data_IF_640128452098
#
_entry.id   IF_640128452098
#
_cell.length_a   1.000
_cell.length_b   1.000
_cell.length_c   1.000
_cell.angle_alpha   90.00
_cell.angle_beta   90.00
_cell.angle_gamma   90.00
#
_symmetry.space_group_name_H-M   'P 1'
#
loop_
_entity.id
_entity.type
_entity.pdbx_description
1 polymer ?
#
# COMPACT_ATOMS: atom_id res chain seq x y z
N UNK A 1 -26.56 14.88 -24.40
CA UNK A 1 -26.29 14.21 -25.19
C UNK A 1 -25.57 12.98 -25.10
N UNK A 2 -25.63 11.99 -23.71
CA UNK A 2 -24.66 10.87 -23.46
C UNK A 2 -24.08 9.96 -24.79
N UNK A 3 -23.43 9.70 -25.38
CA UNK A 3 -22.79 8.90 -26.40
C UNK A 3 -23.17 7.45 -25.54
N UNK A 4 -23.74 6.19 -25.41
CA UNK A 4 -23.60 5.02 -25.29
C UNK A 4 -22.78 4.39 -25.36
N UNK A 5 -21.57 4.28 -24.35
CA UNK A 5 -20.35 3.21 -24.70
C UNK A 5 -20.75 1.60 -24.69
N UNK A 6 -20.03 2.07 -25.97
CA UNK A 6 -20.18 0.86 -26.77
C UNK A 6 -20.31 -0.84 -25.89
N UNK A 7 -21.01 -1.91 -25.25
CA UNK A 7 -20.21 -3.06 -24.89
C UNK A 7 -19.01 -3.70 -25.45
N UNK A 8 -18.26 -3.34 -24.37
CA UNK A 8 -16.76 -4.30 -24.59
C UNK A 8 -17.18 -5.54 -24.75
N UNK A 9 -16.68 -6.15 -26.55
CA UNK A 9 -17.20 -6.88 -27.02
C UNK A 9 -15.62 -7.49 -26.50
N UNK A 10 -15.38 -8.10 -25.62
CA UNK A 10 -14.30 -9.17 -24.96
C UNK A 10 -13.87 -10.07 -26.42
N UNK A 11 -13.09 -10.51 -26.57
CA UNK A 11 -12.91 -11.74 -27.64
C UNK A 11 -12.25 -10.31 -28.96
N UNK A 12 -11.33 -10.33 -28.69
CA UNK A 12 -10.47 -10.61 -30.21
C UNK A 12 -10.62 -11.99 -30.64
N UNK A 13 -10.32 -12.81 -31.90
CA UNK A 13 -10.73 -13.85 -32.39
C UNK A 13 -9.36 -14.86 -31.56
N UNK A 14 -8.72 -14.61 -30.81
CA UNK A 14 -7.37 -15.52 -30.19
C UNK A 14 -7.55 -15.20 -29.17
N UNK A 15 -8.63 -14.81 -28.07
CA UNK A 15 -8.62 -14.28 -26.69
C UNK A 15 -8.92 -16.14 -25.83
N UNK A 16 -7.42 -16.13 -25.20
CA UNK A 16 -7.24 -17.68 -24.75
C UNK A 16 -8.42 -17.64 -23.83
N UNK A 17 -8.69 -16.60 -23.36
CA UNK A 17 -10.04 -16.76 -22.09
C UNK A 17 -10.98 -17.05 -22.34
N UNK A 18 -11.58 -17.11 -23.85
CA UNK A 18 -12.74 -17.47 -24.12
C UNK A 18 -13.78 -18.32 -23.73
N UNK A 19 -14.70 -18.68 -22.52
CA UNK A 19 -15.21 -19.67 -21.73
C UNK A 19 -14.49 -20.14 -20.58
N UNK A 20 -13.13 -19.44 -20.29
CA UNK A 20 -12.90 -19.72 -18.85
C UNK A 20 -13.74 -18.72 -17.63
N UNK A 21 -14.31 -19.66 -16.96
CA UNK A 21 -15.04 -19.01 -15.43
C UNK A 21 -13.60 -18.56 -14.85
N UNK A 22 -14.01 -17.18 -14.65
CA UNK A 22 -12.86 -16.66 -13.37
C UNK A 22 -13.27 -17.43 -12.06
N UNK A 23 -11.73 -17.46 -11.76
CA UNK A 23 -12.25 -18.10 -10.19
C UNK A 23 -12.89 -16.82 -9.36
N UNK A 24 -13.59 -17.46 -8.51
CA UNK A 24 -14.56 -16.49 -7.54
C UNK A 24 -13.58 -16.18 -6.08
N UNK A 25 -13.59 -15.09 -6.29
CA UNK A 25 -12.76 -14.28 -5.20
C UNK A 25 -13.44 -14.25 -4.27
N UNK A 26 -12.97 -15.01 -3.34
CA UNK A 26 -13.10 -15.35 -1.86
C UNK A 26 -12.22 -14.60 -0.61
N UNK A 27 -12.40 -13.05 0.29
CA UNK A 27 -11.07 -12.55 0.83
C UNK A 27 -11.34 -13.02 1.66
N UNK A 28 -10.56 -13.48 2.30
CA UNK A 28 -10.23 -13.95 3.45
C UNK A 28 -10.50 -12.77 4.66
N UNK A 29 -11.15 -13.46 5.47
CA UNK A 29 -11.46 -12.23 6.64
C UNK A 29 -10.24 -11.07 7.00
N UNK A 30 -10.43 -10.10 6.70
CA UNK A 30 -9.20 -9.21 7.55
C UNK A 30 -10.06 -8.12 8.74
N UNK A 31 -9.62 -8.51 9.81
CA UNK A 31 -9.45 -7.34 11.25
C UNK A 31 -8.87 -6.40 11.07
N UNK A 32 -9.70 -5.19 11.22
CA UNK A 32 -8.57 -3.58 11.31
C UNK A 32 -8.68 -3.59 12.86
N UNK A 33 -7.59 -3.59 13.45
CA UNK A 33 -6.91 -3.36 14.40
C UNK A 33 -8.11 -2.08 15.41
N UNK A 34 -8.59 -1.92 16.58
CA UNK A 34 -9.23 -1.13 17.45
C UNK A 34 -8.18 0.11 17.84
N UNK A 35 -8.30 1.09 18.11
CA UNK A 35 -7.74 2.05 19.06
C UNK A 35 -6.84 1.28 19.93
N UNK A 36 -7.89 0.74 21.01
CA UNK A 36 -7.40 0.02 21.96
C UNK A 36 -6.87 -0.91 21.99
N UNK A 37 -6.74 -1.28 20.71
CA UNK A 37 -5.54 -2.58 20.64
C UNK A 37 -4.45 -2.13 20.21
N UNK A 38 -4.72 -1.24 19.17
CA UNK A 38 -3.16 -0.33 18.40
C UNK A 38 -2.36 0.03 19.93
N UNK A 39 -3.17 0.72 20.79
CA UNK A 39 -2.50 1.39 22.13
C UNK A 39 -2.02 0.07 23.30
N UNK A 40 -2.17 -0.77 23.47
CA UNK A 40 -2.30 -2.05 24.05
C UNK A 40 -0.80 -2.38 23.09
N UNK A 41 -0.93 -2.79 22.21
CA UNK A 41 0.25 -3.03 20.75
C UNK A 41 1.57 -1.95 21.25
N UNK A 42 1.09 -0.80 21.72
CA UNK A 42 2.64 -0.23 22.03
C UNK A 42 2.93 -0.13 23.02
N UNK A 43 2.36 -0.21 23.85
CA UNK A 43 2.56 -0.38 25.47
C UNK A 43 3.92 -2.02 25.89
N UNK A 44 4.01 -2.86 25.09
CA UNK A 44 4.53 -4.03 25.13
C UNK A 44 5.59 -4.11 24.21
N UNK A 45 5.75 -3.23 23.35
CA UNK A 45 7.08 -3.47 22.31
C UNK A 45 7.89 -2.23 22.07
N UNK A 46 9.00 -2.63 21.46
CA UNK A 46 10.38 -1.91 21.22
C UNK A 46 9.80 -0.62 20.73
N UNK A 47 10.87 0.55 21.23
CA UNK A 47 10.75 2.08 20.86
C UNK A 47 10.85 1.59 19.29
N UNK A 48 11.74 1.44 18.46
CA UNK A 48 11.33 0.84 17.20
C UNK A 48 10.32 0.39 16.46
N UNK A 49 9.60 -0.34 17.22
CA UNK A 49 7.97 -1.34 16.58
C UNK A 49 7.28 -0.14 16.76
N UNK A 50 7.08 0.82 17.86
CA UNK A 50 5.76 1.69 18.04
C UNK A 50 5.92 2.64 17.07
N UNK A 51 7.32 2.84 16.89
CA UNK A 51 7.20 4.06 15.42
C UNK A 51 6.54 3.92 14.18
N UNK A 52 6.99 2.31 13.68
CA UNK A 52 6.43 1.70 12.51
C UNK A 52 4.74 1.61 12.78
N UNK A 53 4.64 1.46 14.06
CA UNK A 53 3.15 1.38 14.54
C UNK A 53 2.46 2.86 14.04
N UNK A 54 2.85 3.56 14.47
CA UNK A 54 2.53 5.23 14.80
C UNK A 54 2.29 5.63 13.27
N UNK A 55 3.48 4.96 12.07
CA UNK A 55 3.78 5.95 10.53
C UNK A 55 2.84 4.88 9.99
N UNK A 56 2.05 3.74 10.59
CA UNK A 56 1.13 2.77 9.78
C UNK A 56 -0.20 3.17 9.86
N UNK A 57 -0.22 2.97 11.04
CA UNK A 57 -1.73 3.79 11.78
C UNK A 57 -2.17 5.20 12.07
N UNK A 58 -1.60 6.17 11.85
CA UNK A 58 -1.12 7.38 12.19
C UNK A 58 -1.33 8.13 10.81
N UNK A 59 0.08 7.60 9.89
CA UNK A 59 0.09 8.17 8.42
C UNK A 59 0.08 7.07 7.23
N UNK A 60 -1.15 6.12 7.36
CA UNK A 60 -0.96 5.57 6.54
C UNK A 60 0.05 4.57 5.96
N UNK A 61 1.13 4.70 6.31
CA UNK A 61 2.39 4.09 5.74
C UNK A 61 1.88 2.44 5.51
N UNK A 62 2.52 2.18 4.42
CA UNK A 62 2.45 0.44 4.23
C UNK A 62 3.83 0.56 4.39
N UNK A 63 3.90 -0.92 5.40
CA UNK A 63 4.73 -1.68 6.19
C UNK A 63 6.31 -1.42 5.62
N UNK A 64 6.41 -1.36 4.38
CA UNK A 64 7.92 -1.16 3.39
C UNK A 64 8.55 0.45 3.58
N UNK A 65 7.25 1.47 3.18
CA UNK A 65 7.59 2.78 3.91
C UNK A 65 7.93 3.15 4.95
N UNK A 66 6.60 2.30 6.02
CA UNK A 66 7.63 2.55 7.21
C UNK A 66 8.67 2.13 7.58
N UNK A 67 9.17 1.13 7.41
CA UNK A 67 10.50 0.66 7.45
C UNK A 67 12.01 1.08 6.66
N UNK A 68 11.86 1.94 5.78
CA UNK A 68 12.66 2.81 4.97
C UNK A 68 12.22 4.20 5.61
N UNK A 69 11.49 4.62 6.83
CA UNK A 69 11.45 5.83 7.09
C UNK A 69 12.74 6.68 8.16
N UNK A 70 12.94 7.34 7.65
CA UNK A 70 14.23 8.13 7.73
C UNK A 70 14.04 9.77 7.91
N UNK A 71 15.42 10.51 8.58
CA UNK A 71 14.56 11.71 9.30
C UNK A 71 14.95 12.71 8.05
N UNK A 72 15.72 12.28 6.84
CA UNK A 72 15.86 13.03 6.07
C UNK A 72 14.39 13.07 4.56
N UNK A 73 13.47 12.18 5.10
CA UNK A 73 12.34 13.04 4.99
C UNK A 73 11.33 13.48 5.28
N UNK A 74 12.17 14.31 6.79
CA UNK A 74 10.98 15.31 6.97
C UNK A 74 11.27 16.73 6.09
N UNK A 75 10.20 17.74 5.93
CA UNK A 75 10.43 18.39 5.28
C UNK A 75 10.17 19.79 5.95
N UNK A 76 9.22 19.64 7.31
CA UNK A 76 8.89 20.44 7.88
C UNK A 76 8.54 19.77 9.48
N UNK A 77 8.37 20.39 10.57
CA UNK A 77 8.41 19.83 11.56
C UNK A 77 6.86 19.08 12.21
N UNK A 78 6.30 18.94 11.06
CA UNK A 78 4.81 18.04 11.30
C UNK A 78 4.70 17.60 9.93
N UNK A 79 5.46 17.53 9.13
CA UNK A 79 5.28 17.00 7.04
C UNK A 79 6.65 15.95 7.27
N UNK A 80 6.60 14.61 6.74
CA UNK A 80 6.94 13.86 6.63
C UNK A 80 6.80 13.51 4.99
N UNK A 81 7.90 13.21 4.39
CA UNK A 81 7.48 12.89 2.52
C UNK A 81 8.21 11.64 2.42
N UNK A 82 7.17 10.72 2.11
CA UNK A 82 7.71 9.01 1.95
C UNK A 82 8.26 9.61 0.37
N UNK A 83 9.32 8.87 -0.11
CA UNK A 83 10.41 8.97 -0.97
C UNK A 83 10.64 7.23 -1.29
N UNK A 84 10.86 6.41 -0.64
CA UNK A 84 11.29 5.41 -0.85
C UNK A 84 10.34 3.84 0.28
N UNK A 85 10.95 2.69 0.03
CA UNK A 85 10.24 1.88 0.74
C UNK A 85 11.00 0.71 1.07
N UNK A 86 11.25 -0.15 1.78
CA UNK A 86 12.18 -1.58 1.55
C UNK A 86 11.45 -2.52 0.83
N UNK A 87 11.68 -2.96 -0.33
CA UNK A 87 11.67 -4.39 -1.15
C UNK A 87 11.74 -5.43 -0.20
N UNK A 88 10.32 -6.59 -0.45
CA UNK A 88 10.31 -7.51 -0.18
C UNK A 88 10.70 -8.55 0.58
N UNK A 89 11.94 -9.10 -0.69
CA UNK A 89 12.47 -10.06 -0.91
C UNK A 89 14.51 -9.73 -0.63
N UNK A 90 14.59 -8.85 -1.37
CA UNK A 90 16.32 -8.09 -1.03
C UNK A 90 16.11 -7.81 0.47
N UNK A 91 14.98 -7.06 0.61
CA UNK A 91 14.99 -6.35 2.38
C UNK A 91 16.20 -4.86 1.96
N UNK A 92 15.90 -4.73 0.62
CA UNK A 92 16.80 -3.26 0.48
C UNK A 92 16.03 -2.04 0.44
N UNK A 93 16.67 -1.04 0.36
CA UNK A 93 15.92 0.12 -0.29
C UNK A 93 15.45 0.08 -1.32
N UNK A 94 14.64 0.69 -1.82
CA UNK A 94 13.75 0.63 -3.35
C UNK A 94 12.71 1.70 -3.70
N UNK A 95 12.78 1.95 -4.59
CA UNK A 95 11.53 3.04 -5.29
C UNK A 95 10.48 2.42 -4.95
N UNK A 96 9.54 3.33 -5.18
CA UNK A 96 7.97 3.36 -4.40
C UNK A 96 7.46 2.21 -5.50
N UNK A 97 6.76 1.31 -5.47
CA UNK A 97 6.34 0.55 -6.62
C UNK A 97 5.37 0.61 -7.55
N UNK A 98 4.47 1.87 -7.52
CA UNK A 98 3.49 2.13 -8.04
C UNK A 98 3.33 3.73 -8.16
N UNK A 99 4.89 3.82 -8.21
CA UNK A 99 5.23 5.62 -8.59
C UNK A 99 6.04 5.42 -9.75
N UNK A 100 5.46 6.47 -10.63
CA UNK A 100 6.56 6.89 -12.42
C UNK A 100 7.25 8.07 -11.93
N UNK A 101 8.36 8.16 -12.45
CA UNK A 101 9.26 9.35 -11.94
C UNK A 101 8.58 10.53 -11.77
N UNK A 102 7.52 10.49 -12.93
CA UNK A 102 6.74 11.63 -13.57
C UNK A 102 6.06 12.06 -12.58
N UNK A 103 5.11 11.31 -11.27
CA UNK A 103 4.05 11.67 -11.05
C UNK A 103 4.00 12.47 -9.64
N UNK A 104 3.57 14.02 -9.90
CA UNK A 104 3.65 14.94 -9.12
C UNK A 104 2.56 14.57 -7.85
N UNK A 105 2.24 15.17 -6.63
CA UNK A 105 1.52 14.71 -5.76
C UNK A 105 0.46 15.98 -6.43
#
# INVERSE_FOLDING_TARGET
MWQEVPPLLFGDADDSFQGVIPPEYIPNRITIPTLEEIHALKEVRSKALVVIIDLMSGCGHRNGEAFAANLEGMVADDVYRITEQIEGKTRQRSPLKHRRASDFR
#
